data_IF_173184742135
#
_entry.id   IF_173184742135
#
_cell.length_a   1.000
_cell.length_b   1.000
_cell.length_c   1.000
_cell.angle_alpha   90.00
_cell.angle_beta   90.00
_cell.angle_gamma   90.00
#
_symmetry.space_group_name_H-M   'P 1'
#
loop_
_entity.id
_entity.type
_entity.pdbx_description
1 polymer ?
#
# COMPACT_ATOMS: atom_id res chain seq x y z
N UNK A 1 -16.27 3.61 -3.60
CA UNK A 1 -17.13 4.80 -4.49
C UNK A 1 -16.57 5.90 -4.77
N UNK A 2 -15.80 6.64 -4.05
CA UNK A 2 -15.04 8.09 -3.83
C UNK A 2 -14.11 7.68 -5.05
N UNK A 3 -13.18 6.79 -4.81
CA UNK A 3 -12.40 6.38 -6.02
C UNK A 3 -12.40 6.39 -7.28
N UNK A 4 -13.84 5.98 -7.68
CA UNK A 4 -14.19 5.78 -8.87
C UNK A 4 -15.10 7.05 -9.38
N UNK A 5 -15.77 7.42 -8.78
CA UNK A 5 -15.82 9.26 -9.11
C UNK A 5 -14.63 10.31 -9.42
N UNK A 6 -13.47 10.08 -8.73
CA UNK A 6 -12.65 10.93 -8.76
C UNK A 6 -12.13 10.24 -10.42
N UNK A 7 -11.90 9.37 -10.75
CA UNK A 7 -11.66 8.54 -11.89
C UNK A 7 -11.99 9.10 -13.06
N UNK A 8 -13.12 8.45 -12.58
CA UNK A 8 -13.93 8.61 -14.16
C UNK A 8 -14.69 10.70 -14.27
N UNK A 9 -13.99 11.67 -12.87
CA UNK A 9 -14.22 13.03 -13.20
C UNK A 9 -12.70 13.20 -14.08
N UNK A 10 -11.69 12.97 -13.65
CA UNK A 10 -10.92 13.08 -14.47
C UNK A 10 -10.48 12.29 -15.79
N UNK A 11 -11.25 10.87 -16.39
CA UNK A 11 -11.14 10.70 -17.74
C UNK A 11 -12.23 12.17 -18.41
N UNK A 12 -13.79 12.24 -17.69
CA UNK A 12 -14.47 13.83 -18.19
C UNK A 12 -13.81 14.58 -18.58
N UNK A 13 -12.88 15.05 -17.59
CA UNK A 13 -12.28 16.51 -17.86
C UNK A 13 -11.13 16.36 -19.25
N UNK A 14 -10.56 15.28 -19.32
CA UNK A 14 -9.61 14.58 -20.38
C UNK A 14 -10.63 14.79 -21.77
N UNK A 15 -11.59 14.28 -21.90
CA UNK A 15 -12.82 14.49 -23.34
C UNK A 15 -13.88 15.94 -23.20
N UNK A 16 -13.53 16.84 -22.72
CA UNK A 16 -14.02 17.93 -22.20
C UNK A 16 -15.81 17.86 -21.60
N UNK A 17 -15.89 17.25 -20.96
CA UNK A 17 -17.36 16.85 -20.48
C UNK A 17 -16.88 16.85 -19.08
N UNK A 18 -17.14 18.86 -18.78
CA UNK A 18 -16.50 19.45 -17.30
C UNK A 18 -17.82 19.78 -16.71
N UNK A 19 -19.02 19.57 -16.86
CA UNK A 19 -20.34 19.23 -16.47
C UNK A 19 -20.28 17.88 -15.94
N UNK A 20 -20.25 16.97 -16.41
CA UNK A 20 -19.86 15.96 -15.76
C UNK A 20 -19.17 15.26 -14.98
N UNK A 21 -17.74 15.86 -14.91
CA UNK A 21 -16.93 15.73 -14.15
C UNK A 21 -16.95 16.78 -12.89
N UNK A 22 -18.01 17.83 -12.75
CA UNK A 22 -18.25 18.33 -11.77
C UNK A 22 -19.53 17.45 -11.24
N UNK A 23 -19.99 17.15 -11.55
CA UNK A 23 -21.21 16.31 -11.38
C UNK A 23 -20.92 15.25 -9.85
N UNK A 24 -19.58 14.43 -10.63
CA UNK A 24 -18.89 13.33 -10.25
C UNK A 24 -18.21 13.43 -8.93
N UNK A 25 -17.59 14.61 -8.66
CA UNK A 25 -17.01 15.77 -8.05
C UNK A 25 -18.11 15.74 -6.50
N UNK A 26 -18.88 16.13 -7.12
CA UNK A 26 -19.70 17.04 -6.15
C UNK A 26 -20.31 15.17 -5.44
N UNK A 27 -20.47 14.28 -6.12
CA UNK A 27 -21.31 12.73 -5.65
C UNK A 27 -19.83 12.33 -4.68
N UNK A 28 -18.56 12.34 -4.99
CA UNK A 28 -17.46 12.06 -4.47
C UNK A 28 -17.47 12.85 -3.38
N UNK A 29 -17.79 14.00 -2.92
CA UNK A 29 -18.13 15.22 -1.80
C UNK A 29 -18.68 14.38 -0.77
N UNK A 30 -20.22 14.28 -1.10
CA UNK A 30 -21.53 14.02 -0.95
C UNK A 30 -21.29 12.21 0.11
N UNK A 31 -20.52 11.38 -0.81
CA UNK A 31 -19.77 10.32 -0.29
C UNK A 31 -19.11 10.16 0.95
N UNK A 32 -18.04 11.28 0.96
CA UNK A 32 -16.88 11.70 1.79
C UNK A 32 -17.72 12.20 3.23
N UNK A 33 -18.73 13.45 2.91
CA UNK A 33 -19.20 13.76 4.09
C UNK A 33 -20.17 12.64 4.71
N UNK A 34 -21.18 12.07 4.05
CA UNK A 34 -21.55 10.57 4.42
C UNK A 34 -21.09 9.63 5.03
N UNK A 35 -19.57 9.07 4.70
CA UNK A 35 -18.48 8.47 5.63
C UNK A 35 -17.93 9.21 6.64
N UNK A 36 -17.67 9.95 6.86
CA UNK A 36 -17.25 10.98 8.26
C UNK A 36 -18.46 10.82 8.92
N UNK A 37 -19.60 11.34 8.71
CA UNK A 37 -20.54 10.97 9.70
C UNK A 37 -21.20 9.78 9.96
N UNK A 38 -20.86 8.71 9.22
CA UNK A 38 -21.66 7.72 9.98
C UNK A 38 -21.14 6.32 9.94
N UNK A 39 -19.73 6.55 9.59
CA UNK A 39 -18.01 5.46 10.56
C UNK A 39 -17.32 5.68 10.50
N UNK A 40 -17.54 7.03 10.76
CA UNK A 40 -16.31 7.45 11.97
C UNK A 40 -16.77 7.44 13.31
N UNK A 41 -15.90 6.50 14.27
CA UNK A 41 -15.68 6.41 15.84
C UNK A 41 -14.70 7.74 16.09
N UNK A 42 -15.30 8.59 16.75
CA UNK A 42 -14.32 9.80 17.54
C UNK A 42 -13.82 9.50 18.90
N UNK A 43 -14.15 8.19 19.35
CA UNK A 43 -13.48 7.56 20.74
C UNK A 43 -12.72 7.06 20.43
N UNK A 44 -12.74 5.93 19.64
CA UNK A 44 -11.92 5.03 18.95
C UNK A 44 -10.68 5.48 17.87
N UNK A 45 -11.14 6.31 17.40
CA UNK A 45 -9.97 7.16 16.23
C UNK A 45 -9.80 5.91 14.92
N UNK A 46 -11.09 5.30 14.46
CA UNK A 46 -11.11 4.16 13.37
C UNK A 46 -12.38 4.58 12.83
N UNK A 47 -12.04 4.07 11.78
CA UNK A 47 -13.20 3.47 10.27
C UNK A 47 -14.32 2.26 10.77
N UNK A 48 -15.59 2.26 10.71
CA UNK A 48 -16.09 1.10 11.13
C UNK A 48 -17.30 0.90 10.12
N UNK A 49 -17.35 -0.33 10.08
CA UNK A 49 -18.72 -1.26 9.08
C UNK A 49 -19.91 -0.30 9.73
N UNK A 50 -21.16 -0.04 9.13
CA UNK A 50 -22.15 -0.30 10.14
C UNK A 50 -23.27 -1.03 9.57
N UNK A 51 -23.74 -1.69 10.90
CA UNK A 51 -25.30 -2.56 10.33
C UNK A 51 -26.33 -1.87 9.73
N UNK A 52 -26.91 -2.46 9.01
CA UNK A 52 -27.56 -1.98 8.33
C UNK A 52 -29.21 -2.15 8.69
N UNK A 53 -29.46 -2.79 9.67
CA UNK A 53 -30.71 -2.76 10.58
C UNK A 53 -30.52 -1.49 11.58
N UNK A 54 -29.90 -2.01 12.99
CA UNK A 54 -29.58 -1.55 13.73
C UNK A 54 -29.22 -0.69 14.00
N UNK A 55 -28.10 -0.03 13.00
CA UNK A 55 -27.34 1.39 12.63
C UNK A 55 -26.18 1.55 13.28
N UNK A 56 -25.69 0.32 14.05
CA UNK A 56 -24.90 0.51 15.55
C UNK A 56 -23.14 0.28 14.62
N UNK A 57 -22.76 0.61 15.01
CA UNK A 57 -20.70 0.44 14.52
C UNK A 57 -20.74 -1.27 14.86
N UNK A 58 -19.83 -2.03 13.92
CA UNK A 58 -19.38 -3.26 13.88
C UNK A 58 -17.92 -2.85 14.55
N UNK A 59 -17.72 -3.52 15.48
CA UNK A 59 -16.50 -3.16 16.88
C UNK A 59 -15.33 -4.33 16.44
N UNK A 60 -14.95 -4.28 14.90
CA UNK A 60 -13.53 -4.79 14.86
C UNK A 60 -13.40 -4.08 14.05
N UNK A 61 -11.55 -4.54 14.41
CA UNK A 61 -10.48 -3.09 14.25
C UNK A 61 -10.21 -4.13 12.84
N UNK A 62 -10.27 -3.85 11.92
CA UNK A 62 -9.70 -4.76 10.47
C UNK A 62 -9.05 -3.65 9.74
N UNK A 63 -8.16 -3.99 8.62
CA UNK A 63 -7.48 -3.12 7.51
C UNK A 63 -9.01 -1.95 7.02
N UNK A 64 -10.46 -2.55 6.97
CA UNK A 64 -11.23 -1.64 6.10
C UNK A 64 -11.16 -0.68 6.95
N UNK A 65 -11.05 -0.33 8.25
CA UNK A 65 -11.00 0.76 8.97
C UNK A 65 -10.25 1.41 8.29
N UNK A 66 -8.82 1.40 7.83
CA UNK A 66 -7.77 1.90 7.55
C UNK A 66 -7.80 2.63 6.04
N UNK A 67 -8.89 1.84 5.07
CA UNK A 67 -9.61 1.92 3.43
C UNK A 67 -9.63 3.48 3.19
N UNK A 68 -10.07 4.26 4.10
CA UNK A 68 -10.82 5.79 3.99
C UNK A 68 -9.53 6.72 4.08
N UNK A 69 -8.26 6.43 3.93
CA UNK A 69 -7.10 6.91 3.51
C UNK A 69 -7.32 6.70 2.15
N UNK A 70 -7.20 5.54 1.62
CA UNK A 70 -6.77 5.65 0.12
C UNK A 70 -7.59 6.21 -0.23
N UNK A 71 -9.18 6.53 -0.32
CA UNK A 71 -10.38 7.45 -0.85
C UNK A 71 -10.01 8.72 -0.53
N UNK A 72 -9.09 9.25 0.61
CA UNK A 72 -8.70 10.54 0.97
C UNK A 72 -10.00 11.13 1.76
N UNK A 73 -10.94 10.20 2.02
CA UNK A 73 -11.90 10.85 2.57
C UNK A 73 -11.62 11.58 4.26
N UNK A 74 -11.00 10.49 5.28
CA UNK A 74 -10.37 11.65 6.40
C UNK A 74 -9.70 13.26 6.60
N UNK A 75 -10.08 13.92 7.28
CA UNK A 75 -9.23 15.07 7.65
C UNK A 75 -7.68 14.56 8.24
N UNK A 76 -6.73 15.67 8.17
CA UNK A 76 -5.76 15.69 8.65
C UNK A 76 -6.12 14.82 9.96
N UNK A 77 -6.31 15.42 10.93
CA UNK A 77 -6.52 15.04 12.39
C UNK A 77 -6.72 13.22 12.16
N UNK A 78 -8.07 13.44 11.78
CA UNK A 78 -8.39 11.95 11.26
C UNK A 78 -7.82 10.90 10.54
N UNK A 79 -6.91 11.54 9.51
CA UNK A 79 -5.70 10.93 9.48
C UNK A 79 -4.57 10.43 10.29
N UNK A 80 -4.18 11.62 10.99
CA UNK A 80 -3.07 11.09 12.08
C UNK A 80 -3.16 10.20 12.99
N UNK A 81 -4.58 10.43 13.28
CA UNK A 81 -5.34 9.18 14.25
C UNK A 81 -5.07 7.36 13.49
N UNK A 82 -5.36 7.80 12.47
CA UNK A 82 -5.60 6.73 11.54
C UNK A 82 -3.95 5.84 11.58
N UNK A 83 -3.06 6.86 11.30
CA UNK A 83 -1.44 6.75 11.49
C UNK A 83 -1.16 6.15 12.86
N UNK A 84 -1.69 6.87 13.99
CA UNK A 84 -1.58 6.30 15.09
C UNK A 84 -2.04 4.49 15.15
N UNK A 85 -3.16 4.43 14.98
CA UNK A 85 -3.26 2.89 14.58
C UNK A 85 -1.96 1.86 13.78
N UNK A 86 -1.94 2.47 12.87
CA UNK A 86 -1.12 1.83 11.79
C UNK A 86 0.30 1.36 12.02
N UNK A 87 0.60 2.43 12.96
CA UNK A 87 2.20 2.22 13.67
C UNK A 87 1.85 1.25 15.00
N UNK A 88 0.94 1.38 15.56
CA UNK A 88 0.70 0.31 17.10
C UNK A 88 1.09 -0.97 16.71
N UNK A 89 2.26 -1.26 17.17
CA UNK A 89 2.73 -3.16 17.51
C UNK A 89 1.94 -3.77 18.09
N UNK A 90 1.01 -3.62 18.64
CA UNK A 90 0.05 -4.64 19.28
C UNK A 90 -1.47 -3.97 18.54
N UNK A 91 -1.13 -3.39 17.13
CA UNK A 91 -1.95 -3.22 15.82
C UNK A 91 -1.74 -3.65 14.72
N UNK A 92 -1.37 -2.88 13.87
CA UNK A 92 -1.25 -3.07 12.66
C UNK A 92 -0.03 -3.34 12.14
N UNK A 93 1.04 -2.89 13.51
CA UNK A 93 2.87 -2.40 12.82
C UNK A 93 3.25 -4.16 13.57
N UNK A 94 2.72 -5.09 12.27
CA UNK A 94 3.60 -6.80 12.61
C UNK A 94 4.75 -6.69 12.13
N UNK A 95 5.68 -7.87 11.75
CA UNK A 95 6.55 -8.59 11.29
C UNK A 95 6.53 -7.60 9.59
N UNK A 96 5.55 -8.60 9.48
CA UNK A 96 4.91 -7.98 7.75
C UNK A 96 3.83 -7.55 8.45
N UNK A 97 3.56 -6.15 8.06
CA UNK A 97 3.28 -5.12 8.69
C UNK A 97 1.45 -5.41 8.01
N UNK A 98 0.43 -4.61 8.50
CA UNK A 98 -0.91 -4.35 7.72
C UNK A 98 -1.99 -5.54 7.99
N UNK A 99 -2.06 -6.62 8.99
CA UNK A 99 -2.70 -7.60 8.98
C UNK A 99 -4.02 -7.39 9.01
N UNK A 100 -5.01 -8.14 7.79
CA UNK A 100 -6.48 -7.67 7.84
C UNK A 100 -7.13 -7.63 8.79
N UNK A 101 -6.87 -7.97 10.43
CA UNK A 101 -7.28 -7.84 11.59
C UNK A 101 -6.16 -7.32 12.43
N UNK A 102 -6.54 -6.33 13.25
CA UNK A 102 -5.22 -5.72 13.97
C UNK A 102 -5.14 -6.75 15.29
N UNK A 103 -3.60 -7.15 15.54
CA UNK A 103 -3.56 -8.49 16.23
C UNK A 103 -4.20 -8.34 17.64
N UNK A 104 -4.42 -7.33 18.12
CA UNK A 104 -5.09 -6.75 20.02
C UNK A 104 -6.56 -7.05 19.59
N UNK A 105 -6.96 -7.44 18.13
CA UNK A 105 -8.43 -7.80 18.21
C UNK A 105 -9.09 -9.11 18.51
N UNK A 106 -9.97 -8.91 19.26
CA UNK A 106 -10.72 -10.25 19.77
C UNK A 106 -11.19 -11.26 18.30
N UNK A 107 -11.56 -10.76 17.28
CA UNK A 107 -11.71 -11.23 16.24
C UNK A 107 -10.08 -11.88 15.37
N UNK A 108 -9.19 -11.77 16.18
CA UNK A 108 -8.10 -12.04 15.23
C UNK A 108 -7.86 -12.96 15.28
N UNK A 109 -7.43 -13.90 14.04
CA UNK A 109 -7.07 -15.50 13.57
C UNK A 109 -6.30 -15.48 12.35
N UNK A 110 -5.28 -16.33 12.45
CA UNK A 110 -4.40 -17.08 11.71
C UNK A 110 -5.26 -17.53 10.16
N UNK A 111 -6.56 -17.47 10.17
CA UNK A 111 -7.29 -17.89 8.87
C UNK A 111 -7.53 -17.06 8.14
N UNK A 112 -7.31 -16.76 6.74
CA UNK A 112 -7.66 -15.78 5.83
C UNK A 112 -8.00 -14.68 6.00
N UNK A 113 -9.33 -14.09 6.30
CA UNK A 113 -9.06 -12.97 5.72
C UNK A 113 -9.44 -12.24 7.56
N UNK A 114 -9.12 -12.48 8.62
CA UNK A 114 -9.18 -12.90 9.81
C UNK A 114 -7.85 -12.06 10.65
N UNK A 115 -7.21 -11.60 9.82
CA UNK A 115 -5.72 -11.45 10.48
C UNK A 115 -4.26 -11.71 9.77
N UNK A 116 -4.03 -12.63 8.65
CA UNK A 116 -3.21 -12.68 7.75
C UNK A 116 -3.02 -11.08 6.80
N UNK A 117 -2.17 -11.13 6.44
CA UNK A 117 -1.90 -10.24 5.16
C UNK A 117 -1.72 -10.65 3.98
N UNK A 118 -2.72 -9.03 3.42
CA UNK A 118 -2.71 -9.48 2.10
C UNK A 118 -2.15 -8.24 1.38
N UNK A 119 -1.42 -8.72 0.79
CA UNK A 119 -0.39 -7.57 -0.15
C UNK A 119 -2.02 -6.33 -0.88
N UNK A 120 -2.94 -6.61 -1.58
CA UNK A 120 -3.83 -5.44 -1.98
C UNK A 120 -4.21 -4.74 -1.15
N UNK A 121 -4.70 -5.04 0.17
CA UNK A 121 -5.29 -4.55 1.16
C UNK A 121 -4.16 -3.32 1.93
N UNK A 122 -3.05 -4.07 1.78
CA UNK A 122 -1.76 -3.41 2.51
C UNK A 122 -1.46 -2.35 1.41
N UNK A 123 -1.25 -2.76 0.00
CA UNK A 123 -1.25 -1.59 -0.46
C UNK A 123 -1.96 -0.42 -0.91
N UNK A 124 -3.48 -0.53 -0.45
CA UNK A 124 -4.37 0.41 -0.40
C UNK A 124 -4.00 1.18 0.95
N UNK A 125 -3.75 0.56 1.76
CA UNK A 125 -3.18 1.34 3.04
C UNK A 125 -1.90 2.77 2.90
N UNK A 126 -0.75 2.06 2.13
CA UNK A 126 0.10 2.60 1.73
C UNK A 126 0.14 3.82 0.39
N UNK A 127 -0.79 3.47 -0.83
CA UNK A 127 -1.45 4.76 -1.16
C UNK A 127 -2.27 5.62 -0.75
N UNK A 128 -2.77 5.19 0.35
CA UNK A 128 -3.70 6.41 2.00
C UNK A 128 -2.37 6.97 2.32
N UNK A 129 -1.37 6.53 2.64
CA UNK A 129 -0.34 7.25 3.36
C UNK A 129 0.53 8.20 2.66
N UNK A 130 0.68 7.67 1.39
CA UNK A 130 1.22 8.82 0.07
C UNK A 130 0.33 10.17 0.02
N UNK A 131 -1.00 9.87 -0.23
CA UNK A 131 -2.20 10.85 -0.21
C UNK A 131 -2.01 12.08 0.67
N UNK A 132 -1.67 11.18 1.98
CA UNK A 132 -2.17 12.41 3.14
C UNK A 132 -0.37 13.02 3.77
N UNK A 133 0.41 12.96 2.90
CA UNK A 133 1.72 13.03 2.63
C UNK A 133 3.25 12.21 3.80
N UNK A 134 2.57 11.02 4.46
CA UNK A 134 2.87 10.07 5.29
C UNK A 134 4.02 9.58 4.77
N UNK A 135 4.89 9.92 3.93
CA UNK A 135 5.65 9.05 3.00
C UNK A 135 6.96 8.46 3.51
N UNK A 136 7.34 8.60 4.71
CA UNK A 136 8.31 8.18 5.71
C UNK A 136 7.77 6.35 6.23
N UNK A 137 6.82 7.08 6.42
CA UNK A 137 5.86 5.51 6.83
C UNK A 137 5.39 4.43 5.86
N UNK A 138 4.73 5.27 4.86
CA UNK A 138 4.68 4.56 3.61
C UNK A 138 6.16 3.88 3.41
N UNK A 139 7.32 3.92 2.80
CA UNK A 139 8.40 3.77 2.83
C UNK A 139 8.75 2.52 3.71
N UNK A 140 8.64 2.69 4.92
CA UNK A 140 9.02 1.60 5.79
C UNK A 140 8.39 0.71 5.60
N UNK A 141 6.81 1.16 5.83
CA UNK A 141 6.03 -0.67 5.64
C UNK A 141 5.98 -0.83 4.29
N UNK A 142 6.26 -0.09 3.42
CA UNK A 142 6.16 -0.74 1.76
C UNK A 142 7.94 -2.16 2.04
N UNK A 143 9.13 -1.38 2.36
CA UNK A 143 9.92 -1.79 2.51
C UNK A 143 9.22 -3.55 3.24
N UNK A 144 9.06 -3.50 4.62
CA UNK A 144 8.82 -4.48 5.47
C UNK A 144 7.68 -5.20 4.52
N UNK A 145 6.70 -5.14 3.92
CA UNK A 145 6.05 -5.87 3.05
C UNK A 145 6.99 -6.79 1.93
N UNK A 146 7.51 -5.92 1.41
CA UNK A 146 8.17 -6.40 0.22
C UNK A 146 9.67 -7.97 1.19
N UNK A 147 10.24 -7.34 2.01
CA UNK A 147 11.20 -8.28 3.13
C UNK A 147 10.28 -9.62 3.11
N UNK A 148 8.97 -9.31 3.62
CA UNK A 148 8.22 -10.33 4.11
C UNK A 148 7.67 -11.38 3.07
N UNK A 149 7.44 -10.61 2.08
CA UNK A 149 7.04 -11.78 0.91
C UNK A 149 8.40 -12.59 0.33
N UNK A 150 9.48 -11.62 0.09
CA UNK A 150 11.12 -12.46 -0.35
C UNK A 150 11.37 -13.49 1.06
N UNK A 151 11.00 -12.86 2.00
CA UNK A 151 12.49 -13.83 3.28
C UNK A 151 10.90 -14.90 3.29
N UNK A 152 9.99 -14.78 3.15
CA UNK A 152 8.47 -16.10 3.00
C UNK A 152 8.88 -16.75 1.79
N UNK A 153 9.45 -16.40 0.42
CA UNK A 153 9.64 -17.21 -0.34
C UNK A 153 10.92 -17.42 -0.01
N UNK A 154 11.98 -17.15 0.44
CA UNK A 154 13.26 -18.07 0.88
C UNK A 154 13.11 -19.27 1.65
N UNK A 155 12.07 -18.97 2.40
CA UNK A 155 11.82 -20.14 3.77
C UNK A 155 11.03 -21.55 2.62
N UNK A 156 9.99 -20.93 1.91
CA UNK A 156 8.80 -22.02 1.49
C UNK A 156 8.94 -22.24 0.18
N UNK A 157 9.95 -21.21 -0.85
CA UNK A 157 10.24 -21.80 -2.23
C UNK A 157 9.26 -21.10 -3.21
N UNK A 158 8.15 -20.48 -2.45
CA UNK A 158 7.04 -20.14 -3.17
C UNK A 158 6.08 -18.74 -2.99
N UNK A 159 5.69 -17.99 -3.75
CA UNK A 159 4.10 -17.08 -3.51
C UNK A 159 3.54 -17.25 -2.84
N UNK A 160 2.91 -16.54 -2.22
CA UNK A 160 1.22 -16.63 -1.83
C UNK A 160 0.50 -15.96 -2.01
N UNK A 161 -0.66 -16.09 -1.54
CA UNK A 161 -2.18 -15.32 -1.52
C UNK A 161 -1.76 -14.63 -0.14
N UNK A 162 -1.54 -14.67 0.71
CA UNK A 162 -1.47 -14.30 2.14
C UNK A 162 -0.01 -14.50 3.50
N UNK A 163 0.14 -13.58 3.91
CA UNK A 163 1.39 -13.93 4.74
C UNK A 163 1.06 -13.96 6.08
N UNK A 164 1.66 -14.75 7.10
CA UNK A 164 1.52 -14.54 8.40
C UNK A 164 2.43 -13.14 9.55
N UNK A 165 1.60 -12.24 10.03
CA UNK A 165 1.92 -11.21 10.19
C UNK A 165 3.29 -11.44 11.03
N UNK A 166 3.29 -12.56 11.71
CA UNK A 166 4.19 -12.15 12.71
C UNK A 166 5.23 -12.65 12.13
N UNK A 167 5.56 -13.43 11.33
CA UNK A 167 6.67 -14.78 10.99
C UNK A 167 6.73 -14.80 9.32
N UNK A 168 8.03 -14.99 8.74
CA UNK A 168 8.28 -15.20 7.49
C UNK A 168 8.11 -17.05 7.00
N UNK A 169 6.45 -17.39 7.46
CA UNK A 169 6.12 -18.89 7.19
C UNK A 169 4.57 -18.91 7.21
N UNK A 170 4.48 -20.43 6.56
CA UNK A 170 2.77 -20.65 6.33
C UNK A 170 2.64 -21.27 7.03
N UNK A 171 3.33 -21.73 8.30
CA UNK A 171 3.30 -23.36 9.32
C UNK A 171 1.65 -23.09 9.81
N UNK A 172 1.73 -21.52 10.54
CA UNK A 172 0.45 -21.66 11.38
C UNK A 172 -1.18 -20.97 10.55
N UNK A 173 -0.52 -20.55 9.31
CA UNK A 173 -1.44 -20.07 8.45
C UNK A 173 -2.95 -20.95 8.04
N UNK A 174 -4.15 -20.94 8.12
CA UNK A 174 -5.20 -21.59 7.80
C UNK A 174 -6.06 -20.29 6.48
N UNK A 175 -6.47 -21.85 5.86
CA UNK A 175 -7.18 -21.88 4.84
C UNK A 175 -8.99 -21.88 5.25
N UNK A 176 -10.11 -21.04 5.74
CA UNK A 176 -11.32 -21.49 5.65
C UNK A 176 -11.63 -22.99 6.62
N UNK A 177 -11.26 -22.55 7.71
CA UNK A 177 -11.38 -23.45 8.86
C UNK A 177 -12.90 -23.12 9.43
N UNK A 178 -12.92 -24.55 9.26
CA UNK A 178 -14.92 -24.92 9.86
C UNK A 178 -15.18 -25.42 8.26
N UNK A 179 -14.69 -25.02 7.26
CA UNK A 179 -15.71 -25.95 5.95
C UNK A 179 -15.35 -26.79 5.45
N UNK A 180 -15.40 -27.73 5.45
CA UNK A 180 -14.83 -29.44 5.45
C UNK A 180 -15.16 -29.77 3.85
N UNK A 181 -16.05 -28.62 3.60
CA UNK A 181 -16.42 -29.39 1.83
C UNK A 181 -15.38 -27.92 0.98
N UNK A 182 -15.13 -26.73 1.32
CA UNK A 182 -14.36 -25.98 0.72
C UNK A 182 -12.76 -26.50 1.00
N UNK A 183 -12.20 -26.83 2.33
CA UNK A 183 -11.06 -27.48 2.47
C UNK A 183 -10.35 -28.82 1.69
N UNK A 184 -11.65 -29.66 1.53
CA UNK A 184 -11.71 -30.97 0.60
C UNK A 184 -11.43 -30.40 -1.27
N UNK A 185 -12.07 -29.20 -1.09
CA UNK A 185 -11.74 -29.14 -3.01
C UNK A 185 -11.04 -28.06 -3.25
N UNK A 186 -10.44 -26.95 -1.98
CA UNK A 186 -9.52 -26.06 -2.58
C UNK A 186 -8.50 -25.90 -1.54
N UNK A 187 -8.16 -26.70 -0.83
CA UNK A 187 -7.24 -26.96 0.36
C UNK A 187 -7.08 -26.16 1.60
N UNK A 188 -6.73 -26.34 2.61
CA UNK A 188 -6.65 -25.95 3.77
C UNK A 188 -5.66 -24.44 4.47
N UNK A 189 -4.48 -24.27 3.44
CA UNK A 189 -3.33 -23.52 3.46
C UNK A 189 -3.47 -22.71 2.00
N UNK A 190 -2.96 -21.57 2.68
CA UNK A 190 -2.49 -20.33 1.54
C UNK A 190 -2.57 -20.95 -0.09
N UNK A 191 -2.80 -20.73 -0.85
CA UNK A 191 -2.63 -21.00 -2.03
C UNK A 191 -1.16 -20.15 -2.68
N UNK A 192 -0.43 -21.55 -2.94
CA UNK A 192 1.21 -21.31 -3.40
C UNK A 192 1.07 -21.02 -5.25
N UNK A 193 2.35 -20.76 -5.46
CA UNK A 193 2.13 -20.04 -6.82
C UNK A 193 1.70 -18.52 -6.97
N UNK A 194 1.27 -17.87 -6.22
CA UNK A 194 0.08 -17.21 -6.24
C UNK A 194 1.06 -15.67 -6.80
N UNK A 195 0.58 -15.11 -7.74
CA UNK A 195 1.44 -13.53 -8.31
C UNK A 195 0.76 -13.09 -8.59
N UNK A 196 -1.05 -12.66 -8.14
CA UNK A 196 -1.90 -11.45 -8.40
C UNK A 196 -1.86 -10.43 -7.38
N UNK A 197 -2.17 -10.63 -6.45
CA UNK A 197 -1.84 -9.14 -5.39
C UNK A 197 -0.52 -9.52 -5.33
N UNK A 198 0.14 -10.59 -4.53
CA UNK A 198 1.05 -10.58 -4.46
C UNK A 198 2.36 -9.74 -5.48
N UNK A 199 1.75 -9.85 -6.39
CA UNK A 199 2.97 -9.22 -7.37
C UNK A 199 3.18 -7.74 -7.30
N UNK A 200 2.26 -7.36 -6.29
CA UNK A 200 1.78 -5.37 -5.74
C UNK A 200 3.12 -5.32 -5.05
N UNK A 201 4.68 -6.14 -4.79
CA UNK A 201 5.67 -5.55 -4.02
C UNK A 201 6.79 -5.29 -5.44
N UNK A 202 6.69 -5.39 -6.37
CA UNK A 202 7.07 -4.91 -7.64
C UNK A 202 6.74 -3.67 -7.66
N UNK A 203 5.27 -3.37 -7.64
CA UNK A 203 4.65 -1.75 -7.40
C UNK A 203 5.42 -0.79 -6.47
N UNK A 204 5.07 -1.53 -5.03
CA UNK A 204 6.20 -0.90 -3.91
C UNK A 204 7.45 -0.56 -3.98
N UNK A 205 8.16 -1.51 -4.49
CA UNK A 205 9.70 -1.13 -5.10
C UNK A 205 9.38 0.04 -5.91
N UNK A 206 8.82 -0.47 -6.98
CA UNK A 206 8.68 1.30 -8.04
C UNK A 206 8.30 2.48 -8.02
N UNK A 207 7.28 2.45 -7.16
CA UNK A 207 6.39 3.58 -7.03
C UNK A 207 6.89 4.45 -5.38
N UNK A 208 7.21 3.51 -4.46
CA UNK A 208 7.36 3.73 -2.94
C UNK A 208 9.33 4.21 -2.70
N UNK A 209 9.36 2.89 -3.13
CA UNK A 209 10.88 3.29 -2.64
C UNK A 209 11.91 3.67 -3.73
N UNK A 210 11.53 3.61 -4.56
CA UNK A 210 11.99 4.05 -5.51
C UNK A 210 11.65 5.54 -5.95
N UNK A 211 10.04 5.77 -5.76
CA UNK A 211 9.29 6.62 -5.83
C UNK A 211 9.59 7.03 -7.10
N UNK A 212 9.24 6.03 -8.63
CA UNK A 212 9.17 6.59 -9.94
C UNK A 212 7.92 7.18 -10.16
N UNK A 213 7.72 8.23 -10.73
CA UNK A 213 6.21 8.89 -11.03
C UNK A 213 6.21 9.47 -12.30
N UNK A 214 5.73 9.29 -13.13
CA UNK A 214 5.33 9.82 -14.55
C UNK A 214 4.25 11.36 -14.39
N UNK A 215 5.17 12.60 -14.52
CA UNK A 215 4.48 14.06 -14.36
C UNK A 215 4.54 14.53 -15.28
N UNK A 216 3.97 16.03 -16.07
CA UNK A 216 3.74 16.82 -17.16
C UNK A 216 5.13 16.75 -17.74
N UNK A 217 6.19 17.01 -16.53
CA UNK A 217 7.41 17.82 -16.85
C UNK A 217 8.22 16.16 -17.30
N UNK A 218 8.15 15.14 -17.09
CA UNK A 218 8.98 13.79 -17.55
C UNK A 218 8.77 13.04 -16.49
N UNK A 219 9.81 11.56 -16.50
CA UNK A 219 9.39 10.74 -15.38
C UNK A 219 10.43 11.43 -14.53
N UNK A 220 10.35 11.35 -13.02
CA UNK A 220 10.75 11.88 -11.92
C UNK A 220 10.76 10.49 -11.08
N UNK A 221 11.63 11.07 -10.03
CA UNK A 221 12.32 9.74 -8.97
C UNK A 221 12.73 10.45 -8.34
N UNK A 222 12.00 10.11 -6.64
CA UNK A 222 12.22 10.63 -5.63
C UNK A 222 12.24 9.27 -4.22
N UNK A 223 13.27 8.50 -4.21
CA UNK A 223 14.03 7.51 -3.54
C UNK A 223 13.34 7.83 -2.06
N UNK A 224 12.59 6.91 -1.88
CA UNK A 224 12.46 6.46 -0.22
C UNK A 224 12.66 5.74 0.58
N UNK A 225 13.96 4.98 0.92
CA UNK A 225 14.41 3.86 1.72
C UNK A 225 14.19 3.96 3.16
N UNK A 226 13.86 3.25 3.95
CA UNK A 226 13.61 3.37 5.83
C UNK A 226 15.56 2.80 5.70
N UNK A 227 15.73 3.13 7.46
CA UNK A 227 17.10 2.73 8.11
C UNK A 227 17.33 1.15 7.76
N UNK A 228 16.42 0.34 7.64
CA UNK A 228 16.58 -0.83 7.25
C UNK A 228 17.01 -1.51 5.97
N UNK A 229 16.99 -0.23 5.00
CA UNK A 229 17.80 -0.70 3.73
C UNK A 229 18.85 -0.32 3.90
N UNK A 230 19.95 0.50 5.14
CA UNK A 230 21.07 1.45 5.01
C UNK A 230 22.06 0.31 4.79
N UNK A 231 22.73 0.54 3.71
CA UNK A 231 24.25 -0.49 3.00
C UNK A 231 24.02 -1.26 1.98
N UNK A 232 22.38 -1.35 1.94
CA UNK A 232 22.19 -2.29 0.51
C UNK A 232 22.50 -1.68 -0.67
N UNK A 233 22.54 -2.39 -1.96
CA UNK A 233 22.87 -1.90 -3.27
C UNK A 233 21.33 -2.73 -3.74
N UNK A 234 20.87 -1.35 -4.88
CA UNK A 234 19.56 -1.91 -5.16
C UNK A 234 19.77 -1.69 -7.24
N UNK A 235 19.15 -2.36 -7.59
CA UNK A 235 19.16 -2.35 -9.48
C UNK A 235 17.36 -2.21 -9.40
N UNK A 236 16.97 -1.58 -10.49
CA UNK A 236 16.06 -1.63 -10.56
C UNK A 236 16.14 -1.47 -12.72
N UNK A 237 15.41 -2.38 -13.15
CA UNK A 237 15.10 -2.52 -14.88
C UNK A 237 14.10 -2.52 -15.46
N UNK A 238 13.70 -1.70 -16.07
CA UNK A 238 12.37 -1.16 -16.30
C UNK A 238 12.53 -1.48 -17.92
N UNK A 239 13.28 -2.47 -18.82
CA UNK A 239 13.26 -2.68 -20.14
C UNK A 239 12.11 -1.79 -21.34
N UNK A 240 11.46 -1.78 -20.93
CA UNK A 240 9.95 -1.33 -21.95
C UNK A 240 10.42 0.27 -22.07
N UNK A 241 10.98 1.01 -20.65
CA UNK A 241 11.85 2.49 -20.98
C UNK A 241 12.89 2.87 -20.98
N UNK A 242 13.65 1.57 -21.33
CA UNK A 242 15.26 1.26 -21.32
C UNK A 242 15.62 1.96 -20.62
N UNK A 243 15.19 1.81 -19.35
CA UNK A 243 15.71 2.73 -18.16
C UNK A 243 16.16 1.48 -17.05
N UNK A 244 17.48 1.83 -16.26
CA UNK A 244 18.12 1.14 -15.43
C UNK A 244 18.57 2.30 -14.19
N UNK A 245 18.45 1.44 -12.95
CA UNK A 245 18.29 2.62 -12.15
C UNK A 245 19.67 1.33 -10.80
N UNK A 246 20.80 2.49 -10.61
CA UNK A 246 21.60 1.42 -9.68
C UNK A 246 22.10 2.47 -8.74
N UNK A 247 21.46 1.93 -7.46
CA UNK A 247 21.72 3.22 -6.47
C UNK A 247 22.50 2.19 -5.24
N UNK A 248 22.71 2.70 -4.36
CA UNK A 248 23.49 2.58 -3.09
C UNK A 248 22.55 3.48 -2.19
N UNK A 249 22.20 2.46 -0.58
CA UNK A 249 21.41 3.77 0.56
C UNK A 249 22.65 3.59 1.50
N UNK A 250 22.71 5.39 1.58
CA UNK A 250 23.32 5.63 2.59
C UNK A 250 22.86 5.69 4.02
N UNK A 251 23.35 6.14 4.98
CA UNK A 251 23.04 6.47 6.05
C UNK A 251 21.88 7.79 6.55
N UNK A 252 20.97 7.25 6.75
CA UNK A 252 20.02 8.27 7.14
C UNK A 252 19.00 8.17 5.36
N UNK A 253 19.09 7.17 4.98
CA UNK A 253 18.04 7.23 4.10
C UNK A 253 18.60 7.72 3.03
N UNK A 254 19.66 8.72 2.62
CA UNK A 254 19.91 9.32 1.43
C UNK A 254 21.12 8.20 0.60
N UNK A 255 20.84 8.66 -0.73
CA UNK A 255 21.02 7.63 -1.82
C UNK A 255 21.71 8.19 -2.86
N UNK A 256 23.13 7.05 -3.41
CA UNK A 256 23.87 7.90 -4.38
C UNK A 256 23.95 6.74 -5.50
N UNK A 257 23.80 7.01 -6.36
CA UNK A 257 23.61 6.26 -7.72
C UNK A 257 24.08 6.15 -9.34
N UNK A 258 23.57 5.64 -9.86
CA UNK A 258 23.86 6.15 -11.35
C UNK A 258 22.11 5.58 -12.31
N UNK A 259 21.66 6.44 -13.56
CA UNK A 259 20.95 5.55 -13.90
C UNK A 259 21.23 5.30 -15.27
N UNK A 260 20.28 4.94 -16.15
CA UNK A 260 21.05 5.12 -17.70
C UNK A 260 19.37 5.15 -18.40
N UNK A 261 19.54 5.72 -19.26
CA UNK A 261 17.84 5.56 -20.42
C UNK A 261 18.76 6.00 -21.80
N UNK A 262 18.20 5.55 -22.77
CA UNK A 262 18.44 5.49 -24.26
C UNK A 262 19.51 6.33 -24.78
N UNK A 263 20.85 5.15 -23.97
CA UNK A 263 22.10 5.10 -23.89
C UNK A 263 22.72 6.27 -23.39
N UNK A 264 21.94 7.60 -22.79
CA UNK A 264 22.99 8.01 -21.84
C UNK A 264 22.95 7.65 -20.84
N UNK A 265 24.15 7.98 -19.56
CA UNK A 265 24.29 7.40 -18.32
C UNK A 265 24.93 8.94 -17.28
N UNK A 266 23.62 9.00 -16.13
CA UNK A 266 23.84 10.06 -15.11
C UNK A 266 24.27 9.45 -13.92
N UNK A 267 25.44 10.12 -13.19
CA UNK A 267 25.24 9.66 -11.61
C UNK A 267 24.48 10.82 -10.66
N UNK A 268 24.03 10.53 -9.99
CA UNK A 268 23.13 11.20 -8.88
C UNK A 268 23.57 10.83 -7.36
N UNK A 269 23.26 11.73 -6.63
CA UNK A 269 23.54 11.55 -5.16
C UNK A 269 22.16 12.77 -4.80
N UNK A 270 21.15 12.06 -4.45
CA UNK A 270 20.18 12.24 -3.20
C UNK A 270 19.81 12.63 -2.02
N UNK A 271 19.23 13.25 -0.86
CA UNK A 271 18.38 12.74 0.01
C UNK A 271 17.02 12.40 -0.07
N UNK A 272 16.32 11.64 1.02
CA UNK A 272 15.72 10.82 1.06
C UNK A 272 14.66 11.60 0.37
N UNK A 273 13.86 11.28 -0.46
CA UNK A 273 12.27 12.28 -0.69
C UNK A 273 12.79 13.00 -2.17
N UNK A 274 14.49 13.76 -1.99
CA UNK A 274 14.83 14.47 -2.99
C UNK A 274 14.38 14.34 -4.26
N UNK A 275 13.40 15.22 -4.79
CA UNK A 275 12.81 14.95 -6.64
C UNK A 275 14.11 14.80 -7.62
N UNK A 276 14.21 14.05 -8.61
CA UNK A 276 15.19 13.58 -9.48
C UNK A 276 14.23 13.54 -10.88
N UNK A 277 14.71 14.68 -11.84
CA UNK A 277 14.22 14.28 -13.30
C UNK A 277 15.02 13.33 -13.83
N UNK A 278 14.37 12.15 -14.50
CA UNK A 278 14.94 11.59 -15.24
C UNK A 278 14.36 11.51 -16.91
N UNK A 279 15.90 12.03 -17.61
CA UNK A 279 15.55 12.32 -18.36
C UNK A 279 14.75 13.88 -19.09
N UNK A 280 15.31 14.43 -20.05
CA UNK A 280 15.07 15.79 -20.37
C UNK A 280 13.69 15.32 -21.30
N UNK A 281 12.68 15.88 -20.90
CA UNK A 281 11.61 15.68 -22.01
C UNK A 281 11.86 16.10 -23.51
N UNK A 282 11.87 14.86 -24.02
CA UNK A 282 11.22 15.70 -25.83
C UNK A 282 10.17 15.87 -25.64
N UNK A 283 9.46 17.06 -25.58
CA UNK A 283 8.55 18.15 -26.07
C UNK A 283 7.77 16.65 -27.89
N UNK A 284 6.91 16.17 -27.67
CA UNK A 284 6.62 16.05 -29.05
C UNK A 284 4.70 16.19 -28.76
#
# INVERSE_FOLDING_TARGET
MVLKCEALAGLARQIGRDDEAAALDDEADAIRAKVNNELWDAEEGLYFDRHVESRTLVRSRTIASLLPLWAGIPDRTQAERLVGHIMDPTGFNTVIPLPSVSIGDPAFEKDMWRGPVWLNTAFAVIEGLKRYGFHDVAADFAYRLCEGVYRTFEHTGHFHEFYDPERYDTVELHRKRGNRWKQLTLGSKPVTGFVGWSGLVNTLVIEVLFGLERKAEGLVMAPRFPPAANGLDWTLLLPQFDLNIRLSVELGGGVRGVWSREGERHSFVAASGERLLIGSGRSQ
#
